data_IF_977691269015
#
_entry.id   IF_977691269015
#
_cell.length_a   1.000
_cell.length_b   1.000
_cell.length_c   1.000
_cell.angle_alpha   90.00
_cell.angle_beta   90.00
_cell.angle_gamma   90.00
#
_symmetry.space_group_name_H-M   'P 1'
#
loop_
_entity.id
_entity.type
_entity.pdbx_description
1 polymer ?
#
# COMPACT_ATOMS: atom_id res chain seq x y z
N UNK A 1 12.88 -7.73 3.87
CA UNK A 1 12.61 -9.48 3.78
C UNK A 1 13.78 -10.00 4.04
N UNK A 2 13.68 -10.89 5.01
CA UNK A 2 14.86 -12.14 5.25
C UNK A 2 14.81 -13.16 3.82
N UNK A 3 15.25 -13.15 3.02
CA UNK A 3 15.05 -14.25 2.20
C UNK A 3 15.20 -15.75 2.68
N UNK A 4 14.91 -16.35 2.00
CA UNK A 4 15.21 -18.06 2.47
C UNK A 4 16.11 -18.84 2.78
N UNK A 5 17.58 -17.69 2.36
CA UNK A 5 18.74 -18.05 2.20
C UNK A 5 19.25 -17.09 3.51
N UNK A 6 18.28 -16.59 4.41
CA UNK A 6 19.22 -15.29 5.57
C UNK A 6 19.56 -13.88 4.89
N UNK A 7 19.21 -13.86 3.03
CA UNK A 7 19.56 -12.50 2.84
C UNK A 7 18.40 -11.75 3.05
N UNK A 8 18.78 -10.49 3.31
CA UNK A 8 18.12 -9.48 3.51
C UNK A 8 17.30 -8.93 2.24
N UNK A 9 16.53 -9.48 1.73
CA UNK A 9 15.71 -8.54 -0.01
C UNK A 9 15.28 -7.55 0.36
N UNK A 10 16.09 -5.80 -0.18
CA UNK A 10 15.63 -4.75 -0.30
C UNK A 10 15.03 -4.26 -1.35
N UNK A 11 13.59 -4.09 -1.33
CA UNK A 11 12.79 -3.86 -2.89
C UNK A 11 12.28 -2.10 -3.04
N UNK A 12 12.21 -1.36 -3.93
CA UNK A 12 11.69 -0.13 -3.89
C UNK A 12 10.57 -0.29 -4.82
N UNK A 13 9.48 1.06 -4.30
CA UNK A 13 8.30 0.76 -5.00
C UNK A 13 7.56 2.43 -5.16
N UNK A 14 6.90 2.94 -5.88
CA UNK A 14 7.06 4.24 -6.11
C UNK A 14 5.61 4.53 -5.61
N UNK A 15 4.86 3.46 -6.28
CA UNK A 15 3.61 3.61 -5.51
C UNK A 15 3.35 3.18 -4.41
N UNK A 16 3.32 1.85 -4.24
CA UNK A 16 3.11 1.07 -3.34
C UNK A 16 4.13 -0.34 -3.19
N UNK A 17 4.00 -1.17 -1.37
CA UNK A 17 3.92 -2.24 -1.25
C UNK A 17 2.71 -3.21 -0.57
N UNK A 18 2.34 -4.17 -1.65
CA UNK A 18 1.18 -4.22 -1.14
C UNK A 18 1.46 -6.16 -0.80
N UNK A 19 0.95 -6.64 0.36
CA UNK A 19 1.09 -7.55 0.91
C UNK A 19 -0.56 -8.50 0.81
N UNK A 20 -0.15 -9.61 0.04
CA UNK A 20 -1.47 -10.19 -0.10
C UNK A 20 -1.59 -12.02 -0.29
N UNK A 21 -2.86 -12.39 -0.18
CA UNK A 21 -2.97 -13.75 -0.14
C UNK A 21 -2.45 -14.20 -1.24
N UNK A 22 -2.03 -15.59 -1.19
CA UNK A 22 -1.87 -15.80 -2.33
C UNK A 22 -3.26 -17.62 -3.13
N UNK A 23 -3.53 -17.85 -1.74
CA UNK A 23 -4.43 -19.02 -2.50
C UNK A 23 -5.93 -17.99 -1.98
N UNK A 24 -7.38 -18.56 -3.20
CA UNK A 24 -8.26 -18.05 -2.77
C UNK A 24 -9.37 -18.19 -1.75
N UNK A 25 -9.05 -19.41 -1.17
CA UNK A 25 -9.70 -20.23 -0.23
C UNK A 25 -9.80 -19.64 1.69
N UNK A 26 -9.13 -18.76 1.70
CA UNK A 26 -8.44 -18.15 3.10
C UNK A 26 -8.15 -16.96 3.23
N UNK A 27 -8.16 -15.98 3.85
CA UNK A 27 -7.87 -14.87 4.35
C UNK A 27 -6.20 -14.78 5.08
N UNK A 28 -5.39 -13.89 5.20
CA UNK A 28 -4.35 -13.74 5.83
C UNK A 28 -4.30 -13.03 6.66
N UNK A 29 -3.65 -13.01 8.33
CA UNK A 29 -3.75 -12.78 9.20
C UNK A 29 -2.05 -11.74 9.44
N UNK A 30 -2.31 -10.03 8.89
CA UNK A 30 -1.51 -9.45 8.95
C UNK A 30 -1.53 -8.67 10.48
N UNK A 31 -0.21 -8.95 11.44
CA UNK A 31 0.07 -8.39 12.46
C UNK A 31 0.70 -7.14 12.41
N UNK A 32 -0.03 -5.91 12.42
CA UNK A 32 0.91 -4.58 12.03
C UNK A 32 1.68 -3.80 13.36
N UNK A 33 2.84 -3.04 13.12
CA UNK A 33 3.39 -2.54 14.30
C UNK A 33 3.83 -1.77 13.41
N UNK A 34 3.72 -0.10 14.27
CA UNK A 34 4.48 1.03 13.91
C UNK A 34 5.52 1.75 14.33
N UNK A 35 6.60 1.76 14.19
CA UNK A 35 7.58 2.43 15.09
C UNK A 35 8.32 1.49 16.47
N UNK A 36 7.95 -0.21 15.86
CA UNK A 36 7.55 -1.27 17.09
C UNK A 36 6.66 -1.28 18.26
N UNK A 37 5.69 -0.52 17.88
CA UNK A 37 3.92 -0.26 18.72
C UNK A 37 3.21 -1.36 18.06
N UNK A 38 2.70 -2.44 18.85
CA UNK A 38 1.39 -3.08 18.13
C UNK A 38 0.12 -2.37 17.54
N UNK A 39 0.00 -1.99 16.46
CA UNK A 39 -1.59 -1.51 16.40
C UNK A 39 -2.90 -2.33 16.05
N UNK A 40 -2.65 -3.20 15.11
CA UNK A 40 -3.70 -4.04 14.65
C UNK A 40 -3.26 -5.29 13.96
N UNK A 41 -4.44 -6.00 14.27
CA UNK A 41 -3.85 -7.39 12.99
C UNK A 41 -4.93 -7.43 12.07
N UNK A 42 -4.67 -7.22 11.37
CA UNK A 42 -5.71 -7.34 10.18
C UNK A 42 -6.29 -8.93 9.54
N UNK A 43 -7.49 -9.25 9.31
CA UNK A 43 -8.00 -10.74 9.02
C UNK A 43 -8.11 -9.97 7.53
N UNK A 44 -7.72 -10.45 6.26
CA UNK A 44 -7.94 -9.66 5.00
C UNK A 44 -7.31 -10.34 4.07
N UNK A 45 -8.07 -10.20 2.65
CA UNK A 45 -7.23 -10.55 1.41
C UNK A 45 -5.75 -9.95 1.07
N UNK A 46 -5.32 -8.95 2.16
CA UNK A 46 -4.07 -8.30 2.15
C UNK A 46 -4.30 -7.44 2.83
N UNK A 47 -3.13 -6.26 2.49
CA UNK A 47 -2.86 -4.88 3.17
C UNK A 47 -1.94 -4.36 2.18
N UNK A 48 -2.59 -2.70 1.82
CA UNK A 48 -1.16 -2.00 0.92
C UNK A 48 -1.12 -0.96 1.79
N UNK A 49 0.49 -1.01 1.73
CA UNK A 49 1.49 0.69 2.16
C UNK A 49 1.61 1.37 0.67
N UNK A 50 1.34 2.32 0.82
CA UNK A 50 1.27 3.46 -0.14
C UNK A 50 1.40 4.59 0.19
N UNK A 51 2.44 5.40 -0.86
CA UNK A 51 3.18 6.31 -0.93
C UNK A 51 2.13 6.89 -1.46
N UNK A 52 1.87 9.10 -1.23
CA UNK A 52 0.64 9.90 -1.53
C UNK A 52 1.28 9.67 -3.21
N UNK A 53 1.90 9.51 -3.82
CA UNK A 53 2.00 9.12 -5.28
C UNK A 53 1.02 7.44 -5.87
N UNK A 54 1.24 6.47 -5.03
CA UNK A 54 0.58 5.54 -5.02
C UNK A 54 -0.98 5.45 -4.51
N UNK A 55 -1.62 6.64 -3.69
CA UNK A 55 -2.74 6.79 -3.10
C UNK A 55 -3.81 6.54 -4.29
N UNK A 56 -3.55 6.64 -5.78
CA UNK A 56 -4.52 6.88 -7.16
C UNK A 56 -4.34 6.00 -7.40
N UNK A 57 -3.34 4.78 -6.81
CA UNK A 57 -3.26 3.38 -7.89
C UNK A 57 -4.08 2.37 -6.78
N UNK A 58 -3.65 1.27 -6.74
CA UNK A 58 -3.86 -0.19 -6.37
C UNK A 58 -4.79 0.36 -4.55
N UNK A 59 -4.40 1.54 -3.95
CA UNK A 59 -5.07 1.95 -2.70
C UNK A 59 -6.13 2.52 -2.74
N UNK A 60 -6.41 3.03 -4.22
CA UNK A 60 -7.62 3.79 -4.51
C UNK A 60 -8.74 2.68 -4.36
N UNK A 61 -8.68 2.03 -5.32
CA UNK A 61 -9.40 0.73 -5.52
C UNK A 61 -9.96 -0.59 -4.46
N UNK A 62 -9.25 0.38 -3.18
CA UNK A 62 -9.32 -0.67 -2.23
C UNK A 62 -10.12 0.10 -1.21
N UNK A 63 -10.74 1.57 -1.84
CA UNK A 63 -11.36 2.52 -0.70
C UNK A 63 -10.24 3.21 0.22
N UNK A 64 -8.70 3.50 -0.26
CA UNK A 64 -7.81 4.10 0.67
C UNK A 64 -8.16 5.89 0.05
N UNK A 65 -7.35 7.13 0.73
CA UNK A 65 -7.91 8.56 0.66
C UNK A 65 -7.21 8.64 -0.37
N UNK A 66 -7.27 9.42 -1.18
CA UNK A 66 -6.67 10.34 -2.81
C UNK A 66 -5.35 11.54 -1.52
N UNK A 67 -4.24 11.25 -1.67
CA UNK A 67 -3.16 11.93 -0.79
C UNK A 67 -2.75 12.82 -1.98
N UNK A 68 -2.55 14.25 -1.46
CA UNK A 68 -1.60 15.29 -2.33
C UNK A 68 -0.02 14.75 -2.34
N UNK A 69 0.52 14.68 -3.23
CA UNK A 69 1.74 14.68 -2.92
C UNK A 69 2.98 15.48 -2.24
N UNK A 70 3.75 15.52 -1.77
CA UNK A 70 4.94 16.05 -0.84
C UNK A 70 4.29 16.35 0.56
N UNK A 71 2.78 15.46 0.91
CA UNK A 71 2.35 16.01 2.34
C UNK A 71 3.63 15.16 3.53
N UNK A 72 4.23 14.23 3.05
CA UNK A 72 4.96 13.56 4.23
C UNK A 72 4.51 12.29 4.65
N UNK A 73 3.48 11.76 4.20
CA UNK A 73 2.81 10.63 4.96
C UNK A 73 2.71 9.15 3.67
N UNK A 74 2.46 8.26 4.17
CA UNK A 74 2.03 6.84 3.84
C UNK A 74 0.57 6.63 4.34
N UNK A 75 -0.16 5.81 3.49
CA UNK A 75 -1.46 5.10 4.06
C UNK A 75 -1.20 3.43 4.44
N UNK A 76 -2.06 2.75 4.84
CA UNK A 76 -2.42 1.41 5.30
C UNK A 76 -3.83 1.03 4.68
N UNK A 77 -4.07 0.53 3.61
CA UNK A 77 -4.94 0.43 3.33
C UNK A 77 -5.64 -1.32 2.91
N UNK A 78 -6.46 -1.67 4.16
CA UNK A 78 -6.55 -3.53 3.96
C UNK A 78 -7.17 -3.81 2.30
N UNK A 79 -7.48 -4.78 1.95
CA UNK A 79 -7.89 -5.51 0.94
C UNK A 79 -8.98 -6.29 1.39
N UNK A 80 -10.39 -6.10 1.12
CA UNK A 80 -11.22 -6.92 1.65
C UNK A 80 -11.27 -6.98 3.37
N UNK A 81 -10.86 -6.78 3.93
CA UNK A 81 -10.75 -6.74 5.23
C UNK A 81 -12.37 -7.64 6.20
N UNK A 82 -12.15 -8.48 6.84
CA UNK A 82 -13.50 -9.30 7.98
C UNK A 82 -14.14 -8.44 8.49
N UNK A 83 -12.97 -7.13 9.06
CA UNK A 83 -13.84 -6.60 10.13
C UNK A 83 -14.50 -5.65 9.30
N UNK A 84 -15.63 -5.03 9.81
CA UNK A 84 -16.65 -4.06 9.27
C UNK A 84 -16.09 -2.63 9.76
N UNK A 85 -15.40 -2.66 10.88
CA UNK A 85 -14.70 -1.47 11.22
C UNK A 85 -12.97 -0.98 10.44
N UNK A 86 -12.69 -1.51 10.06
CA UNK A 86 -11.07 -1.29 8.92
C UNK A 86 -11.73 -0.17 8.74
N UNK A 87 -10.55 0.51 8.62
CA UNK A 87 -10.29 1.39 7.82
C UNK A 87 -9.01 2.03 7.13
N UNK A 88 -8.81 2.54 6.21
CA UNK A 88 -7.43 2.76 5.71
C UNK A 88 -6.68 4.10 6.81
N UNK A 89 -5.60 3.98 7.15
CA UNK A 89 -4.81 4.66 8.12
C UNK A 89 -4.11 5.48 7.34
N UNK A 90 -4.01 6.74 8.10
CA UNK A 90 -2.66 7.38 7.25
C UNK A 90 -1.61 7.99 8.48
N UNK A 91 -0.15 7.38 7.90
CA UNK A 91 0.98 7.86 9.02
C UNK A 91 1.65 8.71 8.41
N UNK A 92 2.57 9.15 9.76
CA UNK A 92 3.76 10.11 9.15
C UNK A 92 4.66 9.05 8.14
N UNK A 93 5.45 9.82 7.13
CA UNK A 93 6.37 8.77 5.87
C UNK A 93 7.70 8.66 6.83
N UNK A 94 8.01 9.23 8.09
CA UNK A 94 9.18 8.94 8.64
C UNK A 94 8.87 7.77 9.99
N UNK A 95 7.53 7.08 9.78
CA UNK A 95 7.30 6.16 10.40
C UNK A 95 7.75 4.62 9.66
N UNK A 96 8.62 3.84 10.52
CA UNK A 96 8.71 2.41 9.95
C UNK A 96 7.41 1.67 10.01
N UNK A 97 6.90 0.49 9.72
CA UNK A 97 5.94 0.10 9.04
C UNK A 97 6.54 -2.07 9.50
N UNK A 98 6.34 -2.47 10.07
CA UNK A 98 6.65 -4.02 10.23
C UNK A 98 5.23 -4.75 10.16
N UNK A 99 5.33 -5.89 9.79
CA UNK A 99 4.16 -6.98 9.32
C UNK A 99 4.84 -8.42 9.07
N UNK A 100 4.03 -8.84 10.16
CA UNK A 100 4.21 -10.35 10.57
C UNK A 100 3.01 -10.88 9.94
N UNK A 101 3.02 -12.15 8.72
CA UNK A 101 2.11 -12.64 8.54
C UNK A 101 1.92 -14.25 8.31
N UNK A 102 0.78 -14.26 9.31
CA UNK A 102 0.46 -15.71 8.94
C UNK A 102 -0.64 -16.01 7.59
N UNK A 103 -0.73 -17.16 7.42
CA UNK A 103 -1.59 -17.74 5.97
C UNK A 103 -1.89 -19.78 6.29
N UNK A 104 -2.71 -20.09 6.30
CA UNK A 104 -2.89 -21.51 6.50
C UNK A 104 -2.09 -22.45 5.10
N UNK A 105 -1.47 -21.38 4.10
CA UNK A 105 -0.60 -22.02 3.14
C UNK A 105 0.51 -21.94 3.48
N UNK A 106 1.00 -21.42 4.75
CA UNK A 106 2.43 -20.95 4.96
C UNK A 106 3.40 -20.23 4.21
N UNK A 107 2.47 -19.05 3.41
CA UNK A 107 3.03 -18.16 1.90
C UNK A 107 2.21 -17.54 1.46
N UNK A 108 2.52 -16.24 1.32
CA UNK A 108 1.93 -15.17 0.64
C UNK A 108 2.60 -14.30 -0.16
N UNK A 109 2.17 -13.15 -1.08
CA UNK A 109 2.48 -12.74 -1.97
C UNK A 109 3.44 -11.19 -1.21
N UNK A 110 4.30 -10.58 -2.21
CA UNK A 110 4.94 -9.00 -1.43
C UNK A 110 5.12 -8.68 -3.20
N UNK A 111 3.68 -7.47 -3.08
CA UNK A 111 4.23 -6.85 -4.64
C UNK A 111 4.90 -5.54 -4.20
N UNK A 112 5.74 -5.22 -5.05
CA UNK A 112 6.70 -3.69 -5.01
C UNK A 112 5.92 -3.08 -6.58
N UNK A 113 5.37 -2.07 -6.31
CA UNK A 113 4.81 -1.33 -8.25
C UNK A 113 4.54 -2.81 -8.98
N UNK A 114 3.61 -4.06 -8.05
CA UNK A 114 3.15 -5.05 -9.55
C UNK A 114 4.22 -6.15 -9.58
N UNK A 115 5.55 -6.03 -8.97
CA UNK A 115 6.53 -6.97 -9.23
C UNK A 115 6.37 -7.90 -8.08
N UNK A 116 5.94 -9.03 -7.82
CA UNK A 116 5.70 -9.41 -6.96
C UNK A 116 6.49 -11.11 -6.71
N UNK A 117 6.69 -11.20 -5.50
CA UNK A 117 7.69 -12.71 -4.60
C UNK A 117 6.99 -13.09 -4.04
N UNK A 118 6.84 -14.49 -4.01
CA UNK A 118 6.44 -15.30 -2.85
C UNK A 118 7.46 -15.17 -1.56
N UNK A 119 6.67 -15.05 -0.51
CA UNK A 119 7.28 -15.28 0.93
C UNK A 119 6.98 -16.38 1.54
N UNK A 120 7.34 -16.98 2.40
CA UNK A 120 7.23 -17.74 3.66
C UNK A 120 6.80 -16.90 4.93
N UNK A 121 5.59 -17.88 5.54
CA UNK A 121 5.40 -17.69 6.77
C UNK A 121 6.16 -17.61 7.71
N UNK A 122 6.55 -16.73 8.68
CA UNK A 122 7.66 -16.21 9.69
C UNK A 122 8.83 -14.94 8.81
N UNK A 123 8.85 -14.75 8.07
CA UNK A 123 9.58 -13.90 7.49
C UNK A 123 8.73 -12.32 8.09
N UNK A 124 9.59 -11.39 8.41
CA UNK A 124 9.35 -10.25 9.28
C UNK A 124 9.41 -9.10 7.44
N UNK A 125 8.63 -8.68 6.99
CA UNK A 125 8.33 -7.25 6.46
C UNK A 125 8.50 -6.02 6.69
N UNK A 126 9.86 -5.08 6.81
CA UNK A 126 9.99 -3.63 7.65
C UNK A 126 9.78 -2.69 6.34
N UNK A 127 8.69 -2.08 6.51
CA UNK A 127 8.35 -0.99 5.22
C UNK A 127 8.67 0.35 5.90
N UNK A 128 9.70 1.22 5.05
CA UNK A 128 9.97 2.75 5.00
C UNK A 128 10.39 3.05 3.94
N UNK A 129 10.23 4.31 4.26
CA UNK A 129 10.44 5.46 2.78
C UNK A 129 11.98 5.13 2.80
N UNK A 130 12.21 5.27 1.50
CA UNK A 130 13.41 5.35 0.98
C UNK A 130 14.13 6.43 1.27
N UNK A 131 15.54 6.51 1.25
CA UNK A 131 16.88 7.79 1.47
C UNK A 131 17.01 8.89 0.30
N UNK A 132 16.52 8.20 -0.82
CA UNK A 132 16.37 9.01 -1.65
C UNK A 132 14.79 9.09 -2.46
N UNK A 133 14.73 9.89 -3.45
CA UNK A 133 13.53 10.57 -3.83
C UNK A 133 13.19 10.28 -5.43
N UNK A 134 12.16 9.92 -5.70
CA UNK A 134 11.98 9.63 -7.41
C UNK A 134 11.76 10.97 -7.98
N UNK A 135 12.66 11.11 -8.95
CA UNK A 135 12.14 12.47 -9.54
C UNK A 135 11.32 11.97 -11.14
N UNK A 136 10.24 12.99 -11.17
CA UNK A 136 9.05 13.13 -12.08
C UNK A 136 9.26 13.84 -13.09
N UNK A 137 9.24 14.31 -13.71
CA UNK A 137 9.25 15.53 -14.97
C UNK A 137 7.57 15.52 -15.63
N UNK A 138 7.33 16.68 -15.48
CA UNK A 138 6.01 17.40 -15.67
C UNK A 138 5.76 18.60 -16.49
N UNK A 139 5.54 18.31 -17.72
CA UNK A 139 4.88 19.20 -18.70
C UNK A 139 4.52 20.72 -17.58
N UNK A 140 4.77 21.78 -18.25
CA UNK A 140 5.03 23.46 -17.45
C UNK A 140 3.64 23.37 -17.06
N UNK A 141 2.67 22.77 -18.01
CA UNK A 141 1.50 23.47 -18.08
C UNK A 141 0.28 22.19 -17.13
N UNK A 142 0.81 21.39 -16.39
CA UNK A 142 0.01 20.45 -15.98
C UNK A 142 -0.15 20.45 -14.49
N UNK A 143 -0.65 20.82 -14.03
CA UNK A 143 -1.08 21.02 -12.58
C UNK A 143 -1.38 19.62 -11.63
N UNK A 144 -1.30 19.48 -10.64
CA UNK A 144 -1.88 17.96 -10.08
C UNK A 144 -3.30 18.26 -9.85
N UNK A 145 -3.97 19.18 -9.23
CA UNK A 145 -5.55 19.17 -9.59
C UNK A 145 -6.24 18.93 -10.78
N UNK A 146 -5.31 19.43 -12.00
CA UNK A 146 -6.24 19.76 -12.93
C UNK A 146 -5.80 17.89 -13.69
N UNK A 147 -4.45 17.41 -13.57
CA UNK A 147 -4.76 15.97 -14.15
C UNK A 147 -5.76 15.47 -13.08
N UNK A 148 -5.64 15.27 -11.72
CA UNK A 148 -6.88 14.23 -10.57
C UNK A 148 -8.15 14.56 -10.98
N UNK A 149 -8.82 15.98 -11.41
CA UNK A 149 -9.89 16.37 -11.84
C UNK A 149 -10.30 15.34 -13.37
N UNK A 150 -9.15 15.30 -14.42
CA UNK A 150 -9.39 14.64 -15.48
C UNK A 150 -9.14 12.95 -15.36
N UNK A 151 -8.34 12.49 -14.96
CA UNK A 151 -8.39 11.25 -14.25
C UNK A 151 -9.40 10.30 -13.79
N UNK A 152 -9.90 11.40 -12.40
CA UNK A 152 -11.41 11.00 -11.65
C UNK A 152 -12.62 11.30 -12.31
N UNK A 153 -12.57 12.21 -13.53
CA UNK A 153 -13.70 12.19 -14.20
C UNK A 153 -14.77 13.06 -13.71
N UNK A 154 -14.03 13.82 -12.47
CA UNK A 154 -15.21 14.88 -11.27
C UNK A 154 -16.00 15.70 -12.01
N UNK A 155 -15.78 15.61 -13.74
CA UNK A 155 -16.33 17.17 -14.55
C UNK A 155 -17.75 16.42 -14.75
N UNK A 156 -17.88 15.22 -14.39
CA UNK A 156 -18.92 14.40 -15.50
C UNK A 156 -20.27 14.34 -15.04
N UNK A 157 -20.40 15.65 -14.39
CA UNK A 157 -21.58 15.62 -13.97
C UNK A 157 -22.75 15.94 -15.36
N UNK A 158 -23.30 14.82 -16.27
CA UNK A 158 -23.84 15.21 -17.08
C UNK A 158 -25.20 15.59 -16.77
N UNK A 159 -25.35 16.88 -15.71
CA UNK A 159 -26.44 17.95 -15.91
C UNK A 159 -25.90 19.33 -16.26
N UNK A 160 -24.96 19.04 -16.68
CA UNK A 160 -24.62 20.60 -17.21
C UNK A 160 -23.60 20.81 -18.70
N UNK A 161 -23.98 19.23 -19.39
CA UNK A 161 -23.83 19.40 -21.03
C UNK A 161 -25.32 19.52 -21.34
N UNK A 162 -25.88 20.85 -21.18
CA UNK A 162 -27.14 21.38 -22.40
C UNK A 162 -26.52 22.67 -22.93
#
# INVERSE_FOLDING_TARGET
TTGSDGSDVQECALNEIAVLKRDNASMISIRTLINGEYIVTYHADGLIVSTPTGSTAYSLSNGGPIIVPHTGVMSLTPVAPHSLTARPLVIPDSAEVTLEVESRSHNFLVAADGRSAKCGEGQVLTIRRSPYDAHIVKPKKMTYFSTLRHKMMWRADTRVMK
#
